data_IF_675280670622
#
_entry.id   IF_675280670622
#
_cell.length_a   1.000
_cell.length_b   1.000
_cell.length_c   1.000
_cell.angle_alpha   90.00
_cell.angle_beta   90.00
_cell.angle_gamma   90.00
#
_symmetry.space_group_name_H-M   'P 1'
#
loop_
_entity.id
_entity.type
_entity.pdbx_description
1 polymer ?
#
# COMPACT_ATOMS: atom_id res chain seq x y z
N UNK A 1 -2.73 32.79 14.56
CA UNK A 1 -3.50 31.45 14.94
C UNK A 1 -3.56 30.70 15.79
N UNK A 2 -2.32 29.94 15.55
CA UNK A 2 -1.76 28.47 16.54
C UNK A 2 -0.96 28.96 17.98
N UNK A 3 -0.39 30.41 17.89
CA UNK A 3 0.09 31.01 19.25
C UNK A 3 -0.73 31.70 19.85
N UNK A 4 -2.29 31.68 19.81
CA UNK A 4 -3.34 32.23 20.81
C UNK A 4 -4.67 31.13 21.18
N UNK A 5 -3.91 30.35 20.83
CA UNK A 5 -4.55 29.04 21.24
C UNK A 5 -5.90 29.32 20.11
N UNK A 6 -6.53 27.83 20.31
CA UNK A 6 -8.13 27.36 19.50
C UNK A 6 -9.33 28.57 20.43
N UNK A 7 -10.13 29.30 20.13
CA UNK A 7 -11.01 30.06 20.60
C UNK A 7 -11.84 29.48 20.51
N UNK A 8 -12.23 28.79 21.89
CA UNK A 8 -13.40 27.61 22.21
C UNK A 8 -14.79 28.86 22.13
N UNK A 9 -16.15 27.96 20.77
CA UNK A 9 -17.13 28.14 21.22
C UNK A 9 -17.87 27.61 22.61
N UNK A 10 -18.18 28.00 23.43
CA UNK A 10 -19.08 27.31 24.75
C UNK A 10 -20.73 27.02 24.52
N UNK A 11 -20.70 26.12 23.35
CA UNK A 11 -22.54 25.73 23.01
C UNK A 11 -23.14 24.96 25.10
N UNK A 12 -24.59 25.16 24.55
CA UNK A 12 -25.51 24.93 25.37
C UNK A 12 -25.14 23.10 25.83
N UNK A 13 -24.81 22.35 25.15
CA UNK A 13 -24.72 21.00 24.83
C UNK A 13 -23.51 20.66 24.42
N UNK A 14 -22.91 19.81 25.53
CA UNK A 14 -21.67 19.23 25.18
C UNK A 14 -21.91 17.60 24.31
N UNK A 15 -21.20 17.96 23.01
CA UNK A 15 -20.86 16.74 22.15
C UNK A 15 -20.46 15.28 23.09
N UNK A 16 -20.68 14.57 22.69
CA UNK A 16 -19.87 13.29 23.16
C UNK A 16 -19.00 12.44 22.39
N UNK A 17 -17.96 11.83 22.66
CA UNK A 17 -17.00 11.23 22.24
C UNK A 17 -17.86 9.67 22.15
N UNK A 18 -17.54 9.00 20.92
CA UNK A 18 -17.59 7.25 21.35
C UNK A 18 -16.06 6.93 19.86
N UNK A 19 -15.57 5.64 20.78
CA UNK A 19 -14.42 4.84 20.64
C UNK A 19 -14.90 4.07 19.63
N UNK A 20 -15.35 3.77 18.58
CA UNK A 20 -15.35 2.53 18.01
C UNK A 20 -14.10 2.12 16.69
N UNK A 21 -14.00 1.08 16.91
CA UNK A 21 -12.98 0.23 16.06
C UNK A 21 -14.07 -0.52 14.62
N UNK A 22 -13.56 -0.16 13.66
CA UNK A 22 -13.78 -0.04 12.22
C UNK A 22 -12.63 -1.26 11.43
N UNK A 23 -12.04 -2.09 12.28
CA UNK A 23 -10.65 -2.29 11.62
C UNK A 23 -11.04 -3.40 10.96
N UNK A 24 -11.89 -4.74 10.96
CA UNK A 24 -12.28 -5.85 10.42
C UNK A 24 -13.75 -5.18 9.28
N UNK A 25 -14.41 -3.98 9.63
CA UNK A 25 -15.15 -3.58 8.46
C UNK A 25 -14.64 -2.96 7.51
N UNK A 26 -13.77 -2.26 7.42
CA UNK A 26 -12.69 -1.53 6.42
C UNK A 26 -11.62 -2.96 5.59
N UNK A 27 -11.14 -3.91 6.75
CA UNK A 27 -10.78 -4.84 6.02
C UNK A 27 -11.14 -5.96 4.57
N UNK A 28 -12.68 -6.02 5.64
CA UNK A 28 -13.93 -6.55 4.66
C UNK A 28 -14.26 -5.89 3.16
N UNK A 29 -14.52 -4.42 3.26
CA UNK A 29 -14.72 -3.71 2.32
C UNK A 29 -13.41 -3.53 1.48
N UNK A 30 -12.35 -3.34 1.90
CA UNK A 30 -11.16 -3.13 0.84
C UNK A 30 -11.03 -4.75 0.25
N UNK A 31 -11.38 -6.10 1.22
CA UNK A 31 -11.55 -7.19 0.28
C UNK A 31 -12.55 -7.21 -1.04
N UNK A 32 -13.68 -6.86 -0.30
CA UNK A 32 -15.11 -7.00 -1.34
C UNK A 32 -14.68 -5.42 -2.62
N UNK A 33 -14.05 -4.70 -2.41
CA UNK A 33 -13.76 -3.79 -3.31
C UNK A 33 -13.20 -4.05 -4.58
N UNK A 34 -11.56 -4.99 -4.21
CA UNK A 34 -10.54 -5.63 -5.00
C UNK A 34 -10.78 -6.95 -5.77
N UNK A 35 -12.11 -7.35 -4.98
CA UNK A 35 -12.94 -8.60 -5.45
C UNK A 35 -11.71 -9.70 -5.09
N UNK A 36 -10.94 -9.56 -3.98
CA UNK A 36 -9.91 -10.57 -3.06
C UNK A 36 -10.85 -11.71 -2.03
N UNK A 37 -10.75 -12.58 -2.12
CA UNK A 37 -11.68 -13.52 -0.99
C UNK A 37 -10.46 -14.44 -0.14
N UNK A 38 -11.28 -14.75 0.66
CA UNK A 38 -10.35 -15.41 1.62
C UNK A 38 -9.90 -17.18 1.12
N UNK A 39 -8.67 -16.97 1.43
CA UNK A 39 -7.78 -18.41 0.65
C UNK A 39 -7.09 -17.87 -0.43
N UNK A 40 -7.65 -16.62 -1.46
CA UNK A 40 -6.41 -16.45 -2.97
C UNK A 40 -5.51 -16.54 -3.11
N UNK A 41 -5.14 -16.24 -1.77
CA UNK A 41 -3.38 -16.00 -1.92
C UNK A 41 -2.92 -17.41 -1.04
N UNK A 42 -3.46 -18.03 -0.72
CA UNK A 42 -3.72 -19.95 0.06
C UNK A 42 -2.02 -20.23 -0.61
N UNK A 43 -0.75 -20.11 -0.18
CA UNK A 43 0.48 -20.82 -0.76
C UNK A 43 1.49 -20.13 -0.55
N UNK A 44 0.90 -18.84 -0.86
CA UNK A 44 1.84 -17.58 -1.19
C UNK A 44 2.52 -17.00 0.07
N UNK A 45 3.91 -16.67 0.63
CA UNK A 45 4.93 -16.46 1.37
C UNK A 45 5.55 -14.52 0.92
N UNK A 46 4.60 -13.84 1.69
CA UNK A 46 4.72 -12.30 1.39
C UNK A 46 5.77 -11.47 2.79
N UNK A 47 6.45 -11.07 1.92
CA UNK A 47 7.29 -9.94 2.73
C UNK A 47 6.74 -8.61 2.77
N UNK A 48 6.07 -7.95 3.96
CA UNK A 48 5.59 -6.69 4.54
C UNK A 48 6.37 -6.01 4.74
N UNK A 49 7.35 -4.78 4.25
CA UNK A 49 7.98 -4.01 4.75
C UNK A 49 7.61 -2.81 4.82
N UNK A 50 7.37 -1.87 6.75
CA UNK A 50 6.63 -0.70 6.73
C UNK A 50 7.63 0.79 6.80
N UNK A 51 8.61 0.35 7.09
CA UNK A 51 9.61 1.47 7.15
C UNK A 51 9.34 2.12 8.72
N UNK A 52 9.35 1.86 9.65
CA UNK A 52 8.24 2.45 11.02
C UNK A 52 7.57 3.19 10.47
N UNK A 53 6.99 3.20 9.57
CA UNK A 53 5.66 4.13 8.74
C UNK A 53 4.25 3.85 9.81
N UNK A 54 3.46 4.88 8.61
CA UNK A 54 1.97 4.66 9.69
C UNK A 54 0.65 3.51 9.22
N UNK A 55 1.39 2.87 7.60
CA UNK A 55 0.83 1.98 7.39
C UNK A 55 1.41 0.47 8.16
N UNK A 56 0.55 -0.76 8.62
CA UNK A 56 0.92 -1.48 9.29
C UNK A 56 0.09 -2.65 9.61
N UNK A 57 -0.30 -3.20 10.42
CA UNK A 57 -1.09 -4.20 10.62
C UNK A 57 -2.61 -4.45 9.80
N UNK A 58 -3.38 -3.66 9.92
CA UNK A 58 -4.33 -3.10 8.89
C UNK A 58 -4.12 -4.36 7.43
N UNK A 59 -3.16 -3.79 6.59
CA UNK A 59 -2.34 -4.14 5.48
C UNK A 59 -2.08 -5.96 5.86
N UNK A 60 -1.79 -6.13 6.73
CA UNK A 60 -0.90 -7.75 7.15
C UNK A 60 -2.01 -8.73 7.05
N UNK A 61 -3.44 -8.07 8.20
CA UNK A 61 -4.25 -8.72 8.19
C UNK A 61 -5.14 -8.86 7.03
N UNK A 62 -5.57 -7.98 5.91
CA UNK A 62 -5.63 -8.06 4.86
C UNK A 62 -5.04 -9.09 4.08
N UNK A 63 -3.90 -9.39 4.13
CA UNK A 63 -3.28 -10.39 3.51
C UNK A 63 -3.38 -11.85 3.87
N UNK A 64 -3.42 -11.45 5.30
CA UNK A 64 -3.64 -13.08 5.66
C UNK A 64 -4.91 -13.72 6.05
N UNK A 65 -5.72 -12.50 5.54
CA UNK A 65 -7.28 -13.41 6.02
C UNK A 65 -7.18 -13.55 4.18
N UNK A 66 -6.71 -12.89 3.21
CA UNK A 66 -6.57 -13.54 2.21
C UNK A 66 -5.78 -14.91 1.79
N UNK A 67 -5.04 -15.49 2.82
CA UNK A 67 -4.72 -16.96 2.93
C UNK A 67 -2.99 -16.54 2.87
N UNK A 68 -2.61 -15.63 2.90
CA UNK A 68 -1.17 -15.77 3.02
C UNK A 68 -0.16 -15.85 3.94
N UNK A 69 0.76 -16.77 3.70
CA UNK A 69 1.65 -16.12 4.83
C UNK A 69 2.47 -15.49 5.03
N UNK A 70 2.51 -14.47 5.77
CA UNK A 70 3.22 -13.01 6.07
C UNK A 70 3.76 -13.21 7.32
N UNK A 71 5.08 -12.49 6.67
CA UNK A 71 6.32 -11.85 7.51
C UNK A 71 6.56 -10.13 7.30
N UNK A 72 6.75 -9.73 8.51
CA UNK A 72 6.68 -8.03 8.95
C UNK A 72 8.17 -7.62 9.25
N UNK A 73 8.04 -6.66 8.58
CA UNK A 73 9.76 -6.03 8.85
C UNK A 73 9.21 -4.80 9.28
N UNK A 74 9.53 -3.80 9.93
CA UNK A 74 9.53 -2.31 10.90
C UNK A 74 8.17 -1.99 11.19
N UNK A 75 7.07 -2.96 11.74
CA UNK A 75 5.71 -2.43 11.08
C UNK A 75 5.07 -1.67 12.38
N UNK A 76 6.15 -1.74 13.56
CA UNK A 76 6.33 -0.45 14.84
C UNK A 76 6.14 0.65 14.37
N UNK A 77 5.23 1.51 14.01
CA UNK A 77 5.42 3.23 13.83
C UNK A 77 6.38 3.94 15.10
N UNK A 78 7.13 4.54 14.57
CA UNK A 78 8.43 5.32 15.07
C UNK A 78 8.61 6.15 14.06
N UNK A 79 8.10 7.52 14.43
CA UNK A 79 8.19 8.58 14.17
C UNK A 79 9.99 8.96 14.12
N UNK A 80 10.72 9.18 14.75
CA UNK A 80 12.47 9.04 14.90
C UNK A 80 12.79 8.40 13.46
N UNK A 81 12.24 7.49 12.77
CA UNK A 81 12.67 6.64 11.60
C UNK A 81 14.15 6.04 11.91
N UNK A 82 14.34 5.00 12.78
CA UNK A 82 15.65 4.72 13.22
C UNK A 82 16.83 3.99 12.04
N UNK A 83 16.03 3.46 11.33
CA UNK A 83 16.74 2.90 10.05
C UNK A 83 16.56 3.84 8.70
N UNK A 84 16.33 4.92 8.67
CA UNK A 84 16.70 5.71 8.23
C UNK A 84 15.14 6.71 7.37
N UNK A 85 15.24 7.27 5.89
CA UNK A 85 14.45 7.63 5.33
C UNK A 85 13.23 6.82 4.82
N UNK A 86 12.09 6.87 5.35
CA UNK A 86 10.95 5.96 5.16
C UNK A 86 10.52 5.96 3.84
N UNK A 87 11.63 6.09 2.73
CA UNK A 87 10.80 6.42 1.30
C UNK A 87 11.96 4.42 0.48
N UNK A 88 10.88 3.92 -0.01
CA UNK A 88 11.58 2.78 -0.73
C UNK A 88 12.07 2.86 -2.07
N UNK A 89 12.15 4.13 -2.52
CA UNK A 89 13.42 4.77 -3.51
C UNK A 89 14.32 4.84 -3.77
N UNK A 90 14.52 4.89 -1.60
CA UNK A 90 16.01 5.21 -1.49
C UNK A 90 16.73 4.05 -1.27
N UNK A 91 17.75 3.55 -1.94
CA UNK A 91 18.63 1.89 -2.18
C UNK A 91 18.84 1.86 -0.42
N UNK A 92 19.51 2.47 0.74
CA UNK A 92 20.07 2.26 1.87
C UNK A 92 18.31 2.36 2.75
N UNK A 93 17.46 2.38 2.05
CA UNK A 93 16.00 1.99 2.80
C UNK A 93 16.07 0.61 2.85
N UNK A 94 16.13 0.07 1.54
CA UNK A 94 15.62 -0.66 1.11
C UNK A 94 16.14 -2.12 0.70
N UNK A 95 17.38 -1.81 1.14
CA UNK A 95 18.30 -2.89 1.05
C UNK A 95 18.48 -4.09 2.62
N UNK A 96 17.91 -3.81 3.19
CA UNK A 96 17.84 -4.24 4.25
C UNK A 96 16.41 -5.87 3.70
N UNK A 97 15.42 -4.83 3.39
CA UNK A 97 14.29 -5.60 2.46
C UNK A 97 14.21 -6.73 1.78
N UNK A 98 15.40 -5.85 0.38
CA UNK A 98 15.70 -6.76 -0.54
C UNK A 98 16.77 -7.73 -0.02
N UNK A 99 17.40 -7.69 0.59
CA UNK A 99 18.15 -8.98 1.58
C UNK A 99 17.36 -10.10 1.92
N UNK A 100 16.35 -9.93 2.67
CA UNK A 100 15.35 -10.60 3.72
C UNK A 100 14.51 -11.31 2.23
N UNK A 101 14.33 -10.83 1.13
CA UNK A 101 13.88 -11.32 0.24
C UNK A 101 14.29 -12.31 -0.32
N UNK A 102 15.75 -12.38 -0.19
CA UNK A 102 16.43 -12.89 -1.38
C UNK A 102 17.11 -14.35 -0.20
N UNK A 103 16.79 -14.39 1.39
CA UNK A 103 17.47 -15.18 2.10
C UNK A 103 16.09 -16.21 2.83
N UNK A 104 15.01 -15.14 2.53
CA UNK A 104 13.90 -15.86 3.45
C UNK A 104 12.56 -16.48 2.11
N UNK A 105 13.23 -16.91 0.96
CA UNK A 105 11.98 -18.14 -0.09
C UNK A 105 10.25 -16.96 -0.23
N UNK A 106 10.64 -15.84 0.13
CA UNK A 106 9.21 -15.14 -0.60
C UNK A 106 8.71 -14.79 -1.64
N UNK A 107 7.90 -15.48 -2.14
CA UNK A 107 7.12 -14.96 -3.53
C UNK A 107 7.20 -13.57 -3.75
N UNK A 108 6.54 -12.56 -3.38
CA UNK A 108 6.96 -11.05 -3.38
C UNK A 108 7.02 -10.46 -2.20
N UNK A 109 7.65 -8.99 -2.20
CA UNK A 109 7.52 -8.39 -1.25
C UNK A 109 7.17 -7.56 -1.48
N UNK A 110 6.38 -6.11 -0.57
CA UNK A 110 5.74 -5.08 -0.36
C UNK A 110 6.23 -4.21 0.67
N UNK A 111 6.84 -3.08 0.06
CA UNK A 111 7.51 -1.90 0.99
C UNK A 111 7.02 -0.76 0.75
N UNK A 112 6.20 0.11 1.91
CA UNK A 112 5.62 1.09 2.47
C UNK A 112 6.36 1.95 2.68
N UNK A 113 5.78 3.38 2.12
CA UNK A 113 6.56 4.62 2.74
C UNK A 113 6.14 4.80 3.93
N UNK A 114 6.67 6.19 4.41
CA UNK A 114 6.15 6.73 5.99
C UNK A 114 4.71 7.04 6.32
N UNK A 115 4.29 7.37 5.17
CA UNK A 115 2.44 7.25 5.72
C UNK A 115 1.75 6.42 4.47
N UNK A 116 2.29 5.25 3.76
CA UNK A 116 2.03 4.53 3.29
C UNK A 116 0.77 4.56 2.26
N UNK A 117 1.22 5.73 1.59
CA UNK A 117 0.40 6.15 -0.16
C UNK A 117 1.48 5.72 -0.79
N UNK A 118 2.67 5.29 -0.65
CA UNK A 118 3.74 4.93 -1.80
C UNK A 118 3.71 3.20 -1.69
N UNK A 119 3.72 2.30 -2.83
CA UNK A 119 4.03 1.11 -2.59
C UNK A 119 5.08 0.49 -3.50
N UNK A 120 6.34 0.25 -3.04
CA UNK A 120 6.99 -0.82 -3.79
C UNK A 120 7.13 -2.33 -4.13
N UNK A 121 6.89 -2.81 -5.06
CA UNK A 121 6.65 -4.23 -5.62
C UNK A 121 8.00 -5.16 -5.55
N UNK A 122 8.27 -6.23 -5.30
CA UNK A 122 9.90 -7.12 -5.15
C UNK A 122 9.30 -8.34 -5.94
N UNK A 123 10.20 -8.98 -6.27
CA UNK A 123 10.20 -10.06 -6.76
C UNK A 123 10.62 -10.96 -5.80
N UNK A 124 10.89 -12.08 -5.85
CA UNK A 124 11.31 -13.69 -5.16
C UNK A 124 12.98 -12.88 -4.98
N UNK A 125 13.80 -12.92 -5.81
CA UNK A 125 15.06 -12.47 -5.70
C UNK A 125 15.60 -11.01 -5.04
N UNK A 126 14.64 -10.47 -4.91
CA UNK A 126 14.51 -9.00 -4.45
C UNK A 126 14.60 -7.95 -6.04
N UNK A 127 14.22 -8.28 -6.84
CA UNK A 127 13.94 -7.27 -7.93
C UNK A 127 13.22 -6.39 -7.53
N UNK A 128 13.41 -4.93 -7.63
CA UNK A 128 11.88 -4.11 -7.67
C UNK A 128 11.31 -3.89 -8.67
N UNK A 129 10.25 -4.05 -8.57
CA UNK A 129 9.69 -3.65 -9.89
C UNK A 129 9.46 -2.24 -10.29
N UNK A 130 9.80 -2.14 -11.53
CA UNK A 130 9.92 -0.42 -11.91
C UNK A 130 8.43 -0.17 -11.33
N UNK A 131 8.25 1.23 -10.55
CA UNK A 131 6.73 1.91 -9.85
C UNK A 131 5.76 1.51 -10.98
N UNK A 132 6.14 2.13 -12.74
CA UNK A 132 5.54 2.93 -13.24
C UNK A 132 4.76 1.68 -14.30
N UNK A 133 5.26 0.18 -13.53
CA UNK A 133 4.68 -1.08 -14.19
C UNK A 133 4.12 -1.21 -12.75
N UNK A 134 3.49 -1.04 -11.74
CA UNK A 134 2.65 -1.23 -10.93
C UNK A 134 1.49 -0.42 -11.00
N UNK A 135 1.63 0.88 -11.71
CA UNK A 135 0.53 1.78 -11.98
C UNK A 135 -0.34 1.10 -13.44
N UNK A 136 0.64 0.13 -14.55
CA UNK A 136 -0.19 -0.50 -15.48
C UNK A 136 -0.93 -1.40 -14.70
N UNK A 137 -0.26 -2.09 -14.00
CA UNK A 137 -1.41 -3.62 -13.54
C UNK A 137 -2.27 -3.33 -12.37
N UNK A 138 -2.25 -2.02 -11.87
CA UNK A 138 -3.29 -1.28 -10.84
C UNK A 138 -4.72 -1.41 -11.92
N UNK A 139 -4.02 -0.28 -13.22
CA UNK A 139 -4.96 0.34 -14.15
C UNK A 139 -5.89 -0.89 -14.71
N UNK A 140 -5.11 -2.22 -15.16
CA UNK A 140 -5.48 -3.28 -15.85
C UNK A 140 -6.48 -3.95 -14.92
N UNK A 141 -6.31 -4.08 -13.53
CA UNK A 141 -6.97 -4.90 -11.86
C UNK A 141 -8.37 -3.85 -12.47
N UNK A 142 -7.99 -2.39 -12.38
CA UNK A 142 -9.49 -1.07 -11.62
C UNK A 142 -10.11 -1.67 -13.08
N UNK A 143 -10.15 -1.63 -14.17
CA UNK A 143 -10.66 -1.82 -15.75
C UNK A 143 -11.59 -2.93 -15.56
N UNK A 144 -11.07 -4.52 -14.84
CA UNK A 144 -11.47 -5.48 -14.90
C UNK A 144 -12.59 -5.20 -14.05
N UNK A 145 -12.19 -4.76 -12.49
CA UNK A 145 -13.32 -4.23 -11.63
C UNK A 145 -14.37 -3.97 -11.66
N UNK A 146 -14.13 -2.92 -12.88
CA UNK A 146 -15.51 -2.12 -12.86
C UNK A 146 -15.41 -2.68 -14.08
N UNK A 147 -15.51 -3.51 -14.96
CA UNK A 147 -16.18 -3.99 -16.60
C UNK A 147 -15.93 -3.19 -17.27
N UNK A 148 -14.57 -2.13 -17.36
CA UNK A 148 -14.46 -1.02 -18.15
C UNK A 148 -15.51 0.36 -18.10
N UNK A 149 -16.26 0.42 -16.99
CA UNK A 149 -16.55 1.49 -16.74
C UNK A 149 -15.70 2.60 -16.25
N UNK A 150 -14.66 2.41 -15.48
CA UNK A 150 -13.77 3.08 -15.20
C UNK A 150 -12.50 2.77 -16.00
N UNK A 151 -11.92 3.71 -16.73
CA UNK A 151 -11.10 3.57 -17.65
C UNK A 151 -10.16 4.87 -17.95
N UNK A 152 -10.88 5.95 -17.45
CA UNK A 152 -10.24 7.22 -17.61
C UNK A 152 -9.05 7.51 -16.53
N UNK A 153 -7.86 7.11 -16.99
CA UNK A 153 -6.93 7.24 -16.11
C UNK A 153 -5.91 8.80 -16.18
N UNK A 154 -5.78 9.69 -15.20
CA UNK A 154 -4.96 10.58 -15.25
C UNK A 154 -3.17 10.29 -14.89
N UNK A 155 -2.41 11.11 -15.61
CA UNK A 155 -0.78 10.00 -15.65
C UNK A 155 -0.16 11.72 -15.24
N UNK A 156 0.85 11.85 -14.28
CA UNK A 156 2.07 12.65 -14.20
C UNK A 156 2.66 12.50 -15.61
N UNK A 157 3.45 13.87 -15.66
CA UNK A 157 4.24 13.94 -16.60
C UNK A 157 5.42 13.05 -16.11
N UNK A 158 6.03 12.72 -15.52
CA UNK A 158 6.83 11.87 -15.25
C UNK A 158 6.90 10.38 -15.08
N UNK A 159 4.97 9.95 -15.81
CA UNK A 159 5.49 8.52 -16.22
C UNK A 159 6.04 8.07 -16.89
N UNK A 160 6.46 6.79 -16.76
CA UNK A 160 6.84 5.66 -18.14
C UNK A 160 6.34 6.38 -19.23
N UNK A 161 7.15 6.24 -20.28
CA UNK A 161 6.24 5.53 -22.22
C UNK A 161 5.97 4.55 -21.71
N UNK A 162 6.52 3.48 -21.27
CA UNK A 162 5.89 1.96 -21.44
C UNK A 162 4.55 1.70 -20.57
N UNK A 163 4.45 1.96 -19.15
CA UNK A 163 3.70 2.16 -18.41
C UNK A 163 2.28 2.61 -19.22
N UNK A 164 2.11 3.81 -19.38
CA UNK A 164 1.10 4.23 -20.59
C UNK A 164 0.81 3.41 -21.69
N UNK A 165 1.66 3.38 -22.11
CA UNK A 165 1.88 2.14 -23.46
C UNK A 165 1.15 1.02 -22.91
N UNK A 166 1.47 0.18 -22.28
CA UNK A 166 0.96 -0.98 -21.55
C UNK A 166 -0.42 -0.73 -21.13
N UNK A 167 -0.76 0.29 -20.36
CA UNK A 167 -2.20 0.81 -20.24
C UNK A 167 -3.02 1.24 -20.51
N UNK A 168 -2.36 1.74 -22.31
CA UNK A 168 -3.51 1.75 -23.48
C UNK A 168 -3.90 0.61 -23.82
N UNK A 169 -2.95 -0.05 -23.91
CA UNK A 169 -2.66 -1.54 -25.25
C UNK A 169 -4.09 -2.20 -24.08
N UNK A 170 -4.24 -1.84 -23.01
CA UNK A 170 -4.93 -2.77 -21.88
C UNK A 170 -6.77 -1.96 -21.65
N UNK A 171 -6.47 -0.60 -22.89
CA UNK A 171 -7.67 0.00 -23.02
C UNK A 171 -8.47 1.13 -22.12
N UNK A 172 -6.72 1.51 -21.54
CA UNK A 172 -7.11 2.70 -20.61
C UNK A 172 -7.01 3.99 -21.65
N UNK A 173 -7.81 4.82 -21.07
CA UNK A 173 -7.72 6.20 -21.81
C UNK A 173 -6.90 7.12 -20.67
N UNK A 174 -5.67 7.57 -21.40
CA UNK A 174 -4.77 8.43 -20.50
C UNK A 174 -4.84 9.80 -20.82
N UNK A 175 -5.15 10.58 -19.76
CA UNK A 175 -5.15 12.20 -19.82
C UNK A 175 -3.56 12.45 -19.12
#
# INVERSE_FOLDING_TARGET
IYLSGPTLIEGEKKGSLEVINYLDDYISYSMELSEVKEGDLKGQKILLEFLNGSAGSEVALAFQKAGAEVDLMDVIPDGNFPKGDPNPIIETSIAPTRKAMKEGEYDYGFCFDGDGDRLDLMYRDGTQIVPGLNMALIADSVMKIFNGEKKDFYADVKAIPTSLALMAKSGAKIH
#
